data_IF_826841804744
#
_entry.id   IF_826841804744
#
_cell.length_a   1.000
_cell.length_b   1.000
_cell.length_c   1.000
_cell.angle_alpha   90.00
_cell.angle_beta   90.00
_cell.angle_gamma   90.00
#
_symmetry.space_group_name_H-M   'P 1'
#
loop_
_entity.id
_entity.type
_entity.pdbx_description
1 polymer ?
#
# COMPACT_ATOMS: atom_id res chain seq x y z
N UNK A 1 31.16 -14.59 -8.61
CA UNK A 1 30.43 -13.65 -7.97
C UNK A 1 29.10 -13.88 -8.03
N UNK A 2 28.02 -14.60 -7.28
CA UNK A 2 26.83 -15.14 -7.26
C UNK A 2 26.42 -13.41 -7.48
N UNK A 3 25.22 -13.32 -8.47
CA UNK A 3 24.28 -12.61 -8.92
C UNK A 3 23.59 -12.48 -7.73
N UNK A 4 23.37 -12.23 -6.05
CA UNK A 4 22.60 -12.34 -5.13
C UNK A 4 21.07 -11.71 -6.15
N UNK A 5 19.66 -12.43 -6.67
CA UNK A 5 18.57 -12.40 -7.20
C UNK A 5 18.20 -10.79 -6.04
N UNK A 6 18.21 -9.79 -6.20
CA UNK A 6 17.75 -8.76 -5.52
C UNK A 6 15.95 -8.64 -5.63
N UNK A 7 15.24 -9.03 -4.53
CA UNK A 7 14.19 -9.06 -4.37
C UNK A 7 13.45 -7.82 -4.31
N UNK A 8 12.63 -7.88 -5.88
CA UNK A 8 11.61 -6.59 -6.26
C UNK A 8 10.99 -6.46 -5.38
N UNK A 9 10.74 -5.49 -4.96
CA UNK A 9 9.55 -5.23 -3.79
C UNK A 9 8.64 -3.80 -5.06
N UNK A 10 9.19 -3.59 -5.44
CA UNK A 10 8.08 -2.78 -6.87
C UNK A 10 6.66 -3.01 -6.72
N UNK A 11 6.30 -3.99 -6.57
CA UNK A 11 4.66 -4.47 -6.67
C UNK A 11 3.99 -4.32 -5.32
N UNK A 12 4.43 -3.96 -4.19
CA UNK A 12 3.71 -3.39 -3.14
C UNK A 12 2.73 -2.64 -3.45
N UNK A 13 3.33 -1.47 -4.04
CA UNK A 13 2.88 0.03 -4.95
C UNK A 13 2.58 -0.14 -5.98
N UNK A 14 2.68 -0.77 -6.95
CA UNK A 14 2.09 -0.91 -8.10
C UNK A 14 0.49 -0.51 -8.24
N UNK A 15 0.03 0.78 -8.67
CA UNK A 15 -1.25 1.10 -8.83
C UNK A 15 -1.86 0.51 -9.69
N UNK A 16 -1.64 -0.44 -10.37
CA UNK A 16 -2.80 -1.15 -11.18
C UNK A 16 -2.94 -2.27 -10.02
N UNK A 17 -2.27 -3.02 -9.16
CA UNK A 17 -2.61 -4.00 -8.68
C UNK A 17 -3.34 -3.19 -7.41
N UNK A 18 -2.96 -2.21 -6.68
CA UNK A 18 -3.72 -1.10 -6.00
C UNK A 18 -5.59 -0.70 -6.15
N UNK A 19 -5.16 -0.77 -8.14
CA UNK A 19 -6.86 -0.18 -8.17
C UNK A 19 -7.94 -1.50 -8.53
N UNK A 20 -6.91 -2.72 -8.72
CA UNK A 20 -7.38 -4.05 -8.90
C UNK A 20 -7.92 -4.38 -7.78
N UNK A 21 -7.07 -4.23 -6.53
CA UNK A 21 -8.33 -4.47 -5.15
C UNK A 21 -9.11 -3.85 -4.89
N UNK A 22 -9.25 -2.16 -5.26
CA UNK A 22 -10.24 -1.02 -4.79
C UNK A 22 -11.50 -1.81 -5.51
N UNK A 23 -11.38 -2.27 -7.06
CA UNK A 23 -12.59 -2.35 -7.60
C UNK A 23 -13.38 -3.99 -7.09
N UNK A 24 -12.32 -4.75 -6.92
CA UNK A 24 -12.73 -5.94 -5.78
C UNK A 24 -14.12 -5.76 -4.83
N UNK A 25 -13.28 -4.28 -3.82
CA UNK A 25 -13.52 -4.11 -2.55
C UNK A 25 -15.33 -3.58 -3.38
N UNK A 26 -15.33 -2.92 -4.23
CA UNK A 26 -16.17 -1.87 -4.70
C UNK A 26 -17.15 -3.21 -4.99
N UNK A 27 -17.16 -4.45 -5.68
CA UNK A 27 -17.78 -5.45 -6.13
C UNK A 27 -18.59 -6.10 -5.07
N UNK A 28 -17.46 -6.50 -3.94
CA UNK A 28 -18.30 -6.95 -2.24
C UNK A 28 -19.31 -5.69 -1.99
N UNK A 29 -18.92 -4.40 -1.74
CA UNK A 29 -19.82 -3.54 -1.63
C UNK A 29 -21.06 -3.51 -2.33
N UNK A 30 -21.29 -3.51 -3.49
CA UNK A 30 -22.30 -3.69 -4.69
C UNK A 30 -23.47 -4.76 -4.19
N UNK A 31 -22.83 -6.04 -3.62
CA UNK A 31 -23.37 -7.35 -2.83
C UNK A 31 -23.89 -7.09 -1.94
N UNK A 32 -23.22 -6.06 -0.94
CA UNK A 32 -23.75 -6.45 0.18
C UNK A 32 -25.09 -5.01 0.56
N UNK A 33 -25.93 -5.49 1.18
CA UNK A 33 -26.48 -4.46 1.58
C UNK A 33 -26.52 -3.18 2.31
N UNK A 34 -27.25 -2.03 2.10
CA UNK A 34 -26.68 -0.59 2.52
C UNK A 34 -26.66 -0.72 4.08
N UNK A 35 -27.49 -1.71 4.75
CA UNK A 35 -28.27 -1.66 6.04
C UNK A 35 -27.08 -2.42 6.88
N UNK A 36 -25.99 -3.63 5.97
CA UNK A 36 -25.24 -4.21 6.62
C UNK A 36 -24.18 -3.17 7.22
N UNK A 37 -23.39 -4.15 7.93
CA UNK A 37 -21.90 -3.86 8.21
C UNK A 37 -21.06 -3.72 7.72
N UNK A 38 -20.87 -4.75 6.56
CA UNK A 38 -20.52 -5.47 5.78
C UNK A 38 -20.24 -4.24 4.61
N UNK A 39 -20.78 -3.44 4.44
CA UNK A 39 -21.33 -2.53 3.37
C UNK A 39 -20.05 -1.24 3.70
N UNK A 40 -20.29 -0.63 4.97
CA UNK A 40 -19.48 0.37 5.51
C UNK A 40 -17.84 -0.21 5.69
N UNK A 41 -17.96 -1.48 6.25
CA UNK A 41 -16.64 -2.00 5.36
C UNK A 41 -15.78 -2.09 3.72
N UNK A 42 -16.36 -2.82 3.29
CA UNK A 42 -16.44 -3.00 1.59
C UNK A 42 -16.17 -1.72 0.77
N UNK A 43 -17.07 -0.64 1.57
CA UNK A 43 -17.07 0.84 1.32
C UNK A 43 -15.53 1.40 1.60
N UNK A 44 -14.97 1.40 2.65
CA UNK A 44 -13.72 2.19 3.14
C UNK A 44 -13.07 1.20 2.92
N UNK A 45 -12.51 0.08 3.17
CA UNK A 45 -11.36 -0.72 2.07
C UNK A 45 -11.55 -0.03 0.53
N UNK A 46 -12.28 0.09 -0.72
CA UNK A 46 -12.54 0.36 -1.73
C UNK A 46 -12.30 1.78 -1.57
N UNK A 47 -12.74 2.80 -0.81
CA UNK A 47 -12.15 3.79 -0.74
C UNK A 47 -10.40 4.41 -0.41
N UNK A 48 -9.64 3.73 0.53
CA UNK A 48 -8.80 3.60 0.54
C UNK A 48 -7.52 2.66 0.01
N UNK A 49 -7.69 1.93 -1.16
CA UNK A 49 -7.32 1.46 -2.12
C UNK A 49 -7.70 2.20 -3.41
N UNK A 50 -8.27 2.98 -3.90
CA UNK A 50 -8.54 3.82 -4.56
C UNK A 50 -7.52 4.95 -4.38
N UNK A 51 -7.39 5.75 -2.81
CA UNK A 51 -7.06 6.86 -2.74
C UNK A 51 -4.90 5.93 -2.75
N UNK A 52 -4.90 5.08 -2.15
CA UNK A 52 -3.43 4.76 -2.36
C UNK A 52 -3.56 4.31 -3.92
N UNK A 53 -3.80 3.78 -4.67
CA UNK A 53 -3.92 3.85 -6.06
C UNK A 53 -3.67 5.08 -6.60
N UNK A 54 -4.45 6.21 -6.62
CA UNK A 54 -3.80 7.67 -7.28
C UNK A 54 -2.86 8.34 -6.49
N UNK A 55 -2.34 7.94 -5.25
CA UNK A 55 -0.71 8.37 -4.64
C UNK A 55 0.04 7.76 -5.29
N UNK A 56 0.06 6.01 -5.48
CA UNK A 56 1.36 5.46 -6.15
C UNK A 56 1.80 5.32 -7.78
N UNK A 57 -0.05 5.95 -8.48
CA UNK A 57 0.26 6.31 -9.96
C UNK A 57 1.35 7.83 -9.76
N UNK A 58 1.12 8.61 -8.65
CA UNK A 58 1.90 10.01 -8.73
C UNK A 58 3.55 9.70 -8.21
N UNK A 59 3.34 8.36 -7.50
CA UNK A 59 4.87 8.10 -6.66
C UNK A 59 4.45 7.23 -5.36
N UNK A 60 5.21 5.96 -5.52
CA UNK A 60 5.33 5.46 -4.50
C UNK A 60 5.74 5.21 -3.04
N UNK A 61 7.08 6.82 -3.59
CA UNK A 61 7.14 7.54 -2.27
C UNK A 61 6.39 8.31 -1.02
N UNK A 62 4.74 8.53 -1.58
CA UNK A 62 4.33 8.38 -0.95
C UNK A 62 2.96 8.13 0.16
N UNK A 63 3.32 6.57 -0.24
CA UNK A 63 2.95 5.55 0.51
C UNK A 63 3.95 5.01 1.40
N UNK A 64 5.11 5.42 1.23
CA UNK A 64 6.12 4.38 2.70
C UNK A 64 5.73 4.93 3.49
N UNK A 65 5.99 3.87 5.30
CA UNK A 65 5.95 4.34 5.87
C UNK A 65 7.36 5.18 6.53
N UNK A 66 7.31 6.53 7.26
CA UNK A 66 8.19 6.94 7.41
C UNK A 66 8.33 7.13 9.11
N UNK A 67 7.29 6.36 9.79
CA UNK A 67 7.43 6.65 11.34
C UNK A 67 8.47 5.64 12.01
N UNK A 68 8.97 6.24 13.03
CA UNK A 68 10.17 6.25 13.89
C UNK A 68 11.48 6.58 13.37
N UNK A 69 11.26 7.19 12.34
CA UNK A 69 12.40 7.99 11.62
C UNK A 69 13.01 6.86 10.67
N UNK A 70 12.63 5.66 10.71
CA UNK A 70 12.51 4.78 9.13
C UNK A 70 12.86 5.66 7.93
N UNK A 71 13.65 5.58 7.41
CA UNK A 71 14.06 6.02 6.19
C UNK A 71 14.08 4.98 4.72
N UNK A 72 14.32 3.40 5.34
CA UNK A 72 14.39 2.34 4.38
C UNK A 72 13.00 2.42 3.55
N UNK A 73 12.26 2.65 3.82
CA UNK A 73 10.96 2.40 3.43
C UNK A 73 10.48 3.27 1.99
N UNK A 74 10.85 4.81 2.53
CA UNK A 74 11.21 5.28 1.15
C UNK A 74 12.44 5.20 0.30
N UNK A 75 13.69 5.08 0.82
CA UNK A 75 14.67 5.09 -0.21
C UNK A 75 14.12 3.56 -1.19
N UNK A 76 13.55 2.89 -0.72
CA UNK A 76 12.63 1.56 -1.65
C UNK A 76 11.90 2.09 -2.71
N UNK A 77 10.87 2.77 -2.04
CA UNK A 77 10.20 3.19 -3.05
C UNK A 77 10.34 4.25 -4.13
N UNK A 78 11.82 4.63 -3.42
CA UNK A 78 12.07 5.66 -4.97
C UNK A 78 13.34 4.54 -5.67
N UNK A 79 13.07 3.32 -5.73
CA UNK A 79 14.10 2.47 -6.19
C UNK A 79 15.62 2.05 -5.61
N UNK A 80 15.70 2.55 -4.68
CA UNK A 80 17.13 2.63 -3.72
C UNK A 80 16.60 1.53 -2.78
N UNK A 81 17.97 0.53 -2.91
CA UNK A 81 17.53 -0.36 -2.21
C UNK A 81 18.23 -0.12 -0.68
N UNK A 82 17.43 -0.66 0.11
CA UNK A 82 17.93 -0.44 1.80
C UNK A 82 18.54 -1.31 2.30
N UNK A 83 19.46 -0.97 3.15
CA UNK A 83 20.85 -1.87 3.23
C UNK A 83 20.30 -2.88 4.70
N UNK A 84 19.21 -2.77 5.43
CA UNK A 84 18.66 -3.32 6.18
C UNK A 84 18.88 -4.83 5.67
N UNK A 85 19.26 -5.78 6.54
CA UNK A 85 19.00 -7.32 5.94
C UNK A 85 17.61 -7.82 6.29
N UNK A 86 16.69 -8.38 5.20
CA UNK A 86 15.79 -8.88 5.55
C UNK A 86 13.96 -7.88 5.12
N UNK A 87 14.66 -7.03 4.72
CA UNK A 87 13.84 -5.24 4.12
C UNK A 87 12.36 -5.93 3.78
N UNK A 88 11.25 -5.33 4.51
CA UNK A 88 9.77 -5.94 3.99
C UNK A 88 9.39 -4.32 4.27
N UNK A 89 9.04 -3.76 2.60
CA UNK A 89 8.32 -2.53 2.30
C UNK A 89 7.03 -2.33 3.48
N UNK A 90 6.99 -1.39 4.08
CA UNK A 90 5.73 -0.92 4.85
C UNK A 90 5.01 0.37 4.06
N UNK A 91 3.87 0.25 4.09
CA UNK A 91 2.87 1.68 3.65
C UNK A 91 2.91 2.37 5.15
N UNK A 92 2.41 3.31 4.73
CA UNK A 92 1.65 4.57 5.92
C UNK A 92 0.47 3.78 6.40
N UNK A 93 0.38 3.96 7.66
CA UNK A 93 -0.57 3.38 8.39
C UNK A 93 -1.87 4.17 8.49
N UNK A 94 -3.24 3.47 8.05
CA UNK A 94 -4.41 4.60 8.16
C UNK A 94 -4.75 5.20 9.67
N UNK A 95 -4.26 4.39 10.94
CA UNK A 95 -4.93 4.87 11.89
C UNK A 95 -3.36 5.82 12.40
N UNK A 96 -3.88 7.07 12.78
CA UNK A 96 -2.98 8.05 13.58
C UNK A 96 -2.18 7.30 14.83
N UNK A 97 -1.16 7.54 14.84
CA UNK A 97 -0.32 6.49 15.86
C UNK A 97 -1.04 7.46 16.89
N UNK A 98 -0.87 7.19 18.29
CA UNK A 98 -1.73 7.83 19.70
C UNK A 98 -0.07 8.51 20.07
N UNK A 99 -0.17 9.67 20.39
CA UNK A 99 1.45 9.94 20.64
C UNK A 99 1.53 8.75 22.34
#
# INVERSE_FOLDING_TARGET
MSEEATPDYSGIWDPDALLAKSKRYVEKMLAASRDDWDFALWSSQALEFLMRAALADYGAALLADTGGGDVSHLLNAMGIQPKTKKYIPKSVATRRPIP
#
